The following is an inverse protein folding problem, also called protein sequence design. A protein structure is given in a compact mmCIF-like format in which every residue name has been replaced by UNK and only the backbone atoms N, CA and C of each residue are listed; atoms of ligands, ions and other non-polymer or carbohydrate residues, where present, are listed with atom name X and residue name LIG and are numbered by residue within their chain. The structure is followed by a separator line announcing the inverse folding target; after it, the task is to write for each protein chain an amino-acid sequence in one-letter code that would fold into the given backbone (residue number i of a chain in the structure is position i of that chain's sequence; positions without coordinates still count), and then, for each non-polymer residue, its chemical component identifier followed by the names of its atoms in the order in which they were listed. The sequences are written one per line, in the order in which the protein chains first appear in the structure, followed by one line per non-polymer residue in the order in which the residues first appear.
data_IF_319077780191
#
_entry.id   IF_319077780191
#
_cell.length_a   1.000
_cell.length_b   1.000
_cell.length_c   1.000
_cell.angle_alpha   90.00
_cell.angle_beta   90.00
_cell.angle_gamma   90.00
#
_symmetry.space_group_name_H-M   'P 1'
#
loop_
_entity.id
_entity.type
_entity.pdbx_description
1 polymer ?
#
# COMPACT_ATOMS: atom_id res chain seq x y z
N UNK A 1 15.68 26.01 -52.46
CA UNK A 1 14.82 26.93 -50.52
C UNK A 1 14.78 25.50 -50.17
N UNK A 2 16.21 25.07 -48.92
CA UNK A 2 15.88 23.84 -48.32
C UNK A 2 16.42 24.56 -46.75
N UNK A 3 15.68 25.52 -46.31
CA UNK A 3 16.11 26.42 -45.22
C UNK A 3 15.14 26.51 -43.81
N UNK A 4 14.44 25.37 -43.83
CA UNK A 4 13.24 25.33 -42.69
C UNK A 4 13.45 23.89 -41.95
N UNK A 5 14.17 22.65 -41.59
CA UNK A 5 14.77 21.28 -41.37
C UNK A 5 15.09 21.55 -39.79
N UNK A 6 16.13 22.61 -39.46
CA UNK A 6 17.48 22.72 -39.14
C UNK A 6 17.14 23.37 -37.50
N UNK A 7 15.16 24.00 -37.82
CA UNK A 7 15.07 24.58 -36.24
C UNK A 7 14.52 23.44 -34.97
N UNK A 8 14.64 22.64 -35.15
CA UNK A 8 14.15 21.87 -34.45
C UNK A 8 15.08 20.71 -33.74
N UNK A 9 16.06 20.75 -33.72
CA UNK A 9 17.83 19.96 -33.27
C UNK A 9 18.57 20.80 -32.40
N UNK A 10 17.93 21.72 -32.06
CA UNK A 10 18.61 22.88 -30.46
C UNK A 10 17.43 22.55 -29.61
N UNK A 11 16.54 21.95 -29.47
CA UNK A 11 15.96 22.00 -28.22
C UNK A 11 17.58 21.43 -27.28
N UNK A 12 17.88 22.53 -26.60
CA UNK A 12 19.59 22.19 -25.59
C UNK A 12 18.66 20.96 -24.49
N UNK A 13 19.46 20.46 -24.70
CA UNK A 13 19.23 19.09 -23.35
C UNK A 13 19.27 19.68 -22.46
N UNK A 14 18.53 20.67 -21.99
CA UNK A 14 18.44 21.25 -20.87
C UNK A 14 18.60 19.84 -19.59
N UNK A 15 20.02 20.47 -18.98
CA UNK A 15 20.58 19.62 -17.60
C UNK A 15 19.34 19.07 -17.06
N UNK A 16 18.09 18.48 -17.04
CA UNK A 16 17.54 17.83 -16.61
C UNK A 16 17.92 17.37 -14.98
N UNK A 17 17.73 18.21 -14.13
CA UNK A 17 18.80 18.00 -12.74
C UNK A 17 18.16 16.64 -12.26
N UNK A 18 19.11 15.71 -11.90
CA UNK A 18 18.98 14.68 -11.06
C UNK A 18 17.83 14.95 -10.66
N UNK A 19 16.37 14.17 -10.92
CA UNK A 19 15.30 14.27 -10.01
C UNK A 19 15.20 14.39 -8.77
N UNK A 20 14.88 14.92 -8.02
CA UNK A 20 15.06 15.16 -6.63
C UNK A 20 13.66 14.91 -5.58
N UNK A 21 14.02 14.34 -4.55
CA UNK A 21 12.70 14.31 -3.55
C UNK A 21 12.90 14.70 -2.32
N UNK A 22 11.76 15.06 -1.71
CA UNK A 22 11.44 15.80 -0.56
C UNK A 22 12.46 15.40 0.29
N UNK A 23 13.13 16.32 1.46
CA UNK A 23 13.55 15.54 2.92
C UNK A 23 12.60 14.42 3.31
N UNK A 24 13.43 13.26 3.74
CA UNK A 24 13.03 11.94 4.30
C UNK A 24 12.38 11.05 2.73
N UNK A 25 11.76 11.70 1.72
CA UNK A 25 11.39 10.53 0.41
C UNK A 25 12.61 9.91 -0.01
N UNK A 26 12.96 8.76 -0.52
CA UNK A 26 14.07 7.87 -1.61
C UNK A 26 13.08 8.22 -3.17
N UNK A 27 14.20 8.67 -4.20
CA UNK A 27 13.87 8.83 -5.52
C UNK A 27 13.76 7.02 -5.56
N UNK A 28 12.54 6.60 -6.62
CA UNK A 28 13.15 5.28 -7.31
C UNK A 28 12.33 5.38 -8.76
N UNK A 29 12.97 4.83 -9.29
CA UNK A 29 13.31 4.83 -10.80
C UNK A 29 11.69 4.28 -11.42
N UNK A 30 10.90 4.45 -11.99
CA UNK A 30 10.08 3.00 -12.22
C UNK A 30 9.97 2.84 -14.03
N UNK A 31 9.50 1.77 -14.45
CA UNK A 31 9.21 1.44 -16.07
C UNK A 31 7.62 2.00 -15.84
N UNK A 32 7.42 2.85 -17.29
CA UNK A 32 6.68 3.67 -17.76
C UNK A 32 5.27 2.12 -18.04
N UNK A 33 4.04 2.48 -17.24
CA UNK A 33 3.24 1.38 -17.29
C UNK A 33 1.62 2.17 -17.92
N UNK A 34 0.60 1.53 -18.43
CA UNK A 34 -0.70 2.39 -18.26
C UNK A 34 -1.19 2.00 -17.15
N UNK A 35 -0.85 0.99 -16.36
CA UNK A 35 -1.43 0.50 -14.43
C UNK A 35 -0.99 1.79 -13.71
N UNK A 36 0.41 2.15 -14.13
CA UNK A 36 1.10 3.69 -13.41
C UNK A 36 1.17 4.65 -13.84
N UNK A 37 -0.01 4.99 -14.90
CA UNK A 37 -0.45 6.18 -15.47
C UNK A 37 1.38 6.69 -16.15
N UNK A 38 2.13 6.21 -16.93
CA UNK A 38 3.39 6.42 -17.41
C UNK A 38 3.92 7.30 -16.83
N UNK A 39 4.40 6.58 -14.93
CA UNK A 39 5.25 7.63 -14.07
C UNK A 39 6.84 7.07 -13.87
N UNK A 40 7.28 7.78 -14.21
CA UNK A 40 8.94 7.52 -14.22
C UNK A 40 9.70 7.40 -13.32
N UNK A 41 8.97 8.51 -12.44
CA UNK A 41 10.16 8.24 -11.46
C UNK A 41 9.09 8.63 -10.16
N UNK A 42 9.53 8.34 -9.06
CA UNK A 42 8.21 8.42 -7.63
C UNK A 42 9.48 8.28 -6.62
N UNK A 43 8.66 9.04 -5.39
CA UNK A 43 9.53 9.47 -4.78
C UNK A 43 8.52 8.49 -3.05
N UNK A 44 9.36 7.68 -2.42
CA UNK A 44 8.63 6.86 -1.98
C UNK A 44 9.17 7.43 -0.11
N UNK A 45 8.33 7.50 0.91
CA UNK A 45 8.68 7.89 2.46
C UNK A 45 7.73 7.24 3.45
N UNK A 46 8.28 6.91 4.16
CA UNK A 46 8.00 6.73 5.22
C UNK A 46 7.73 7.30 6.61
N UNK A 47 6.33 7.55 7.14
CA UNK A 47 6.38 8.40 8.14
C UNK A 47 5.38 8.07 9.23
N UNK A 48 5.69 8.53 10.46
CA UNK A 48 5.14 7.68 12.28
C UNK A 48 3.85 8.68 12.22
N UNK A 49 2.81 8.13 12.43
CA UNK A 49 1.64 8.94 13.31
C UNK A 49 1.05 7.95 14.11
N UNK A 50 -0.26 8.55 14.54
CA UNK A 50 -0.65 7.74 15.49
C UNK A 50 -1.87 7.07 14.87
N UNK A 51 -2.21 6.02 14.85
CA UNK A 51 -3.13 5.05 14.55
C UNK A 51 -3.54 5.61 12.93
N UNK A 52 -2.41 4.84 12.34
CA UNK A 52 -2.27 5.04 11.11
C UNK A 52 -2.72 3.93 10.39
N UNK A 53 -3.36 2.95 10.79
CA UNK A 53 -4.21 1.56 10.81
C UNK A 53 -5.44 2.14 10.40
N UNK A 54 -6.05 3.76 11.30
CA UNK A 54 -7.26 4.27 9.90
C UNK A 54 -6.85 4.72 8.74
N UNK A 55 -7.23 4.14 7.41
CA UNK A 55 -7.32 4.69 6.30
C UNK A 55 -7.39 6.42 5.84
N UNK A 56 -8.02 6.80 6.83
CA UNK A 56 -8.20 8.47 6.74
C UNK A 56 -7.13 9.26 7.80
N UNK A 57 -6.99 8.21 8.42
CA UNK A 57 -5.58 9.17 9.35
C UNK A 57 -3.93 8.57 8.45
N UNK A 58 -3.96 7.97 8.13
CA UNK A 58 -3.26 7.37 6.84
C UNK A 58 -2.92 8.33 5.75
N UNK A 59 -3.94 8.42 5.27
CA UNK A 59 -3.94 9.45 3.59
C UNK A 59 -3.35 10.96 4.96
N UNK A 60 -4.44 11.45 5.81
CA UNK A 60 -4.22 12.69 6.46
C UNK A 60 -2.39 13.07 6.93
N UNK A 61 -1.62 11.68 7.02
CA UNK A 61 -0.53 12.46 7.59
C UNK A 61 0.47 11.70 6.04
N UNK A 62 0.15 11.65 4.57
CA UNK A 62 1.04 11.49 3.43
C UNK A 62 0.51 12.79 2.84
N UNK A 63 -1.12 13.45 3.13
CA UNK A 63 -1.07 14.23 2.83
C UNK A 63 -0.38 15.89 3.06
N UNK A 64 0.05 16.05 4.64
CA UNK A 64 0.77 16.36 5.33
C UNK A 64 2.25 16.97 4.77
N UNK A 65 2.56 15.83 3.75
CA UNK A 65 3.81 16.06 3.38
C UNK A 65 3.52 15.47 1.71
N UNK A 66 2.50 16.29 1.47
CA UNK A 66 1.94 16.71 -0.30
C UNK A 66 2.64 15.03 -1.12
N UNK A 67 1.71 14.53 -0.41
CA UNK A 67 1.41 12.93 -0.61
C UNK A 67 0.46 12.12 -1.13
N UNK A 68 0.32 10.45 -1.21
CA UNK A 68 -0.80 9.62 -1.27
C UNK A 68 -0.16 8.68 -0.25
N UNK A 69 -1.60 8.00 0.28
CA UNK A 69 -0.75 6.58 0.30
C UNK A 69 -0.23 5.89 -0.96
N UNK A 70 0.75 4.98 -0.58
CA UNK A 70 1.38 4.13 -1.61
C UNK A 70 2.09 3.19 -1.63
N UNK A 71 2.21 2.00 -2.69
CA UNK A 71 2.88 0.66 -2.77
C UNK A 71 4.22 0.73 -3.71
N UNK A 72 5.14 -0.42 -2.79
CA UNK A 72 6.23 -0.83 -4.13
C UNK A 72 5.30 -1.15 -4.64
N UNK A 73 6.39 -0.57 -6.16
CA UNK A 73 5.78 -1.49 -7.52
C UNK A 73 6.51 -2.66 -7.60
N UNK A 74 7.51 -2.83 -6.89
CA UNK A 74 8.30 -4.08 -7.71
C UNK A 74 9.48 -4.59 -6.20
N UNK A 75 9.92 -5.39 -6.57
CA UNK A 75 11.11 -5.87 -5.42
C UNK A 75 12.72 -4.94 -4.94
N UNK A 76 12.57 -4.21 -6.41
CA UNK A 76 13.30 -2.87 -5.87
C UNK A 76 12.88 -1.88 -4.98
N UNK A 77 11.83 -1.38 -5.17
CA UNK A 77 11.39 -0.51 -4.35
C UNK A 77 11.02 -1.19 -3.52
N UNK A 78 10.54 -2.28 -2.97
CA UNK A 78 10.75 -3.50 -1.58
C UNK A 78 11.29 -3.13 -0.69
N UNK A 79 12.75 -3.37 -1.37
CA UNK A 79 14.53 -3.62 -0.94
C UNK A 79 14.87 -2.25 0.04
N UNK A 80 14.21 -0.76 -1.01
CA UNK A 80 14.76 0.39 -0.63
C UNK A 80 13.71 0.61 0.85
N UNK A 81 12.56 0.11 0.48
CA UNK A 81 11.24 0.46 1.55
C UNK A 81 12.07 -0.17 3.02
N UNK A 82 12.52 -1.44 2.61
CA UNK A 82 13.23 -1.93 3.64
C UNK A 82 14.52 -1.91 4.72
N UNK A 83 15.06 -1.06 3.73
CA UNK A 83 16.36 -0.72 3.99
C UNK A 83 16.04 0.39 4.73
N UNK A 84 15.34 1.54 4.72
CA UNK A 84 14.94 2.57 5.29
C UNK A 84 13.95 2.17 6.33
N UNK A 85 13.27 1.31 6.38
CA UNK A 85 12.81 0.85 7.88
C UNK A 85 13.79 0.26 8.81
N UNK A 86 14.71 -0.56 8.36
CA UNK A 86 16.15 -0.68 9.40
C UNK A 86 17.11 0.69 9.78
N UNK A 87 17.32 1.50 8.94
CA UNK A 87 18.22 2.79 9.30
C UNK A 87 17.57 3.41 9.49
N UNK A 88 16.37 3.21 10.19
CA UNK A 88 15.13 4.35 10.88
C UNK A 88 14.44 3.69 11.96
N UNK A 89 15.39 2.31 12.51
CA UNK A 89 14.33 1.30 13.19
C UNK A 89 12.87 1.84 13.39
N UNK A 90 12.07 1.39 12.45
CA UNK A 90 11.09 1.54 12.31
C UNK A 90 10.04 -0.19 12.34
N UNK A 91 9.01 0.13 13.34
CA UNK A 91 8.02 -0.77 14.04
C UNK A 91 7.15 -1.03 12.27
N UNK A 92 7.05 -2.45 12.23
CA UNK A 92 6.10 -2.84 11.45
C UNK A 92 5.11 -3.39 12.45
N UNK A 93 3.47 -3.37 12.12
CA UNK A 93 3.75 -3.02 10.37
C UNK A 93 3.33 -1.99 10.28
N UNK A 94 3.41 -1.68 9.04
CA UNK A 94 3.66 -0.20 8.41
C UNK A 94 2.38 -0.28 6.85
N UNK A 95 1.31 1.03 7.42
CA UNK A 95 0.07 0.65 6.84
C UNK A 95 0.56 1.43 4.78
N UNK A 96 -0.24 0.54 4.23
CA UNK A 96 0.21 0.81 2.62
C UNK A 96 -1.29 0.98 2.07
N UNK A 97 -1.61 1.80 1.05
CA UNK A 97 -2.38 2.09 -0.06
C UNK A 97 -3.48 0.77 -0.49
N UNK A 98 -4.58 0.68 -0.50
CA UNK A 98 -5.44 -0.14 -0.59
C UNK A 98 -6.06 -0.42 0.43
N UNK A 99 -7.76 -0.84 0.51
CA UNK A 99 -8.77 -0.95 0.62
C UNK A 99 -9.76 -2.20 -0.09
N UNK A 100 -9.97 -2.86 0.96
CA UNK A 100 -11.08 -3.99 0.29
C UNK A 100 -11.93 -3.10 -0.36
N UNK A 101 -12.62 -3.03 -1.68
CA UNK A 101 -13.80 -2.38 -2.53
C UNK A 101 -15.14 -2.47 -1.35
N UNK A 102 -16.14 -1.49 -1.39
CA UNK A 102 -17.24 -1.77 -0.85
C UNK A 102 -17.78 -2.71 -1.42
N UNK A 103 -18.05 -3.04 -2.59
CA UNK A 103 -18.54 -4.65 -3.35
C UNK A 103 -18.13 -5.83 -2.91
N UNK A 104 -16.98 -5.88 -2.84
CA UNK A 104 -16.77 -6.91 -2.19
C UNK A 104 -16.70 -7.66 -0.98
N UNK A 105 -16.28 -6.54 0.40
CA UNK A 105 -16.95 -5.97 1.95
C UNK A 105 -18.70 -6.33 1.51
N UNK A 106 -19.06 -5.90 0.76
CA UNK A 106 -21.17 -6.65 1.03
C UNK A 106 -21.08 -7.73 0.50
N UNK A 107 -19.99 -8.67 -0.48
CA UNK A 107 -20.24 -10.14 -0.55
C UNK A 107 -19.75 -11.17 0.50
N UNK A 108 -18.86 -10.81 0.98
CA UNK A 108 -18.20 -11.59 2.66
C UNK A 108 -19.50 -11.03 3.22
N UNK A 109 -19.68 -10.30 3.84
CA UNK A 109 -21.03 -10.34 4.28
C UNK A 109 -22.06 -10.81 4.87
N UNK A 110 -22.69 -11.03 2.87
CA UNK A 110 -23.64 -11.79 2.92
C UNK A 110 -23.20 -13.41 2.86
N UNK A 111 -21.72 -13.73 2.18
CA UNK A 111 -21.76 -15.13 2.77
C UNK A 111 -21.02 -15.78 3.83
N UNK A 112 -20.93 -14.67 4.52
CA UNK A 112 -20.44 -15.55 6.14
C UNK A 112 -22.04 -15.90 7.11
N UNK A 113 -23.12 -15.21 6.38
CA UNK A 113 -24.26 -15.55 7.06
C UNK A 113 -24.58 -17.31 6.29
N UNK A 114 -23.84 -17.38 5.20
CA UNK A 114 -23.87 -18.76 4.81
C UNK A 114 -22.67 -19.69 5.04
N UNK A 115 -21.98 -19.36 5.98
CA UNK A 115 -20.37 -20.28 6.47
C UNK A 115 -19.60 -20.53 5.11
N UNK A 116 -19.97 -19.75 4.11
CA UNK A 116 -19.14 -20.08 2.63
C UNK A 116 -17.59 -18.99 2.86
N UNK A 117 -16.67 -20.23 2.51
CA UNK A 117 -15.37 -20.07 2.87
C UNK A 117 -15.03 -19.08 1.52
N UNK A 118 -14.00 -17.76 2.03
CA UNK A 118 -13.93 -16.79 1.05
C UNK A 118 -12.55 -17.07 1.05
N UNK A 119 -12.32 -17.05 -0.55
CA UNK A 119 -10.74 -17.12 -1.22
C UNK A 119 -10.68 -16.35 -2.31
N UNK A 120 -9.99 -15.24 -2.09
CA UNK A 120 -9.62 -13.45 -3.17
C UNK A 120 -9.31 -14.03 -4.25
N UNK A 121 -8.66 -15.22 -4.64
CA UNK A 121 -7.75 -16.08 -5.41
C UNK A 121 -8.53 -16.62 -6.50
N UNK A 122 -9.99 -17.53 -5.82
CA UNK A 122 -10.62 -18.24 -6.45
C UNK A 122 -12.00 -17.71 -6.83
N UNK A 123 -12.66 -16.62 -6.04
CA UNK A 123 -13.23 -15.62 -6.19
C UNK A 123 -13.68 -14.95 -7.82
N UNK A 124 -14.99 -14.76 -8.23
CA UNK A 124 -15.32 -14.32 -9.39
C UNK A 124 -15.42 -12.63 -9.40
N UNK A 125 -14.98 -12.04 -10.18
CA UNK A 125 -15.62 -10.58 -10.16
C UNK A 125 -14.60 -9.60 -9.37
N UNK A 126 -15.30 -8.86 -8.31
CA UNK A 126 -15.03 -7.94 -7.62
C UNK A 126 -13.86 -8.41 -6.58
N UNK A 127 -14.31 -9.61 -6.26
CA UNK A 127 -13.57 -9.99 -5.02
C UNK A 127 -12.11 -10.86 -5.40
N UNK A 128 -12.02 -11.11 -6.67
CA UNK A 128 -10.71 -11.40 -7.20
C UNK A 128 -9.09 -10.36 -7.05
N UNK A 129 -8.33 -10.92 -6.46
CA UNK A 129 -7.50 -10.36 -6.10
C UNK A 129 -6.68 -9.66 -7.67
N UNK A 130 -6.83 -10.22 -8.52
CA UNK A 130 -6.69 -9.86 -9.91
C UNK A 130 -7.53 -8.94 -10.68
N UNK A 131 -8.74 -8.86 -9.76
CA UNK A 131 -9.73 -7.90 -10.34
C UNK A 131 -9.44 -6.74 -9.54
N UNK A 132 -10.84 -6.12 -9.02
CA UNK A 132 -11.30 -5.21 -8.20
C UNK A 132 -11.40 -4.86 -6.72
N UNK A 133 -10.50 -6.43 -6.03
CA UNK A 133 -10.42 -6.51 -4.55
C UNK A 133 -9.93 -5.26 -3.92
N UNK A 134 -9.20 -4.19 -4.33
CA UNK A 134 -8.84 -3.28 -4.02
C UNK A 134 -9.64 -2.16 -4.86
N UNK A 135 -9.70 -0.64 -3.53
CA UNK A 135 -9.69 0.37 -4.13
C UNK A 135 -8.51 1.27 -3.44
N UNK A 136 -7.42 1.91 -4.53
CA UNK A 136 -6.42 2.20 -4.05
C UNK A 136 -6.25 4.03 -3.99
N UNK A 137 -6.10 4.86 -3.57
CA UNK A 137 -5.89 6.27 -3.60
C UNK A 137 -4.86 6.80 -4.65
N UNK A 138 -3.62 6.10 -4.82
CA UNK A 138 -2.48 6.57 -5.90
C UNK A 138 -2.68 6.02 -6.97
N UNK A 139 -3.13 6.92 -8.24
CA UNK A 139 -3.35 6.39 -9.96
C UNK A 139 -2.42 6.09 -10.57
N UNK A 140 -0.81 6.65 -9.72
CA UNK A 140 0.32 6.63 -10.39
C UNK A 140 1.53 5.66 -9.73
N UNK A 141 0.44 4.11 -8.80
CA UNK A 141 1.00 3.20 -8.53
C UNK A 141 0.60 1.92 -9.23
N UNK A 142 1.51 0.96 -10.33
CA UNK A 142 1.00 -0.11 -10.18
C UNK A 142 1.00 -1.58 -8.84
N UNK A 143 -0.26 -1.79 -8.68
CA UNK A 143 -0.24 -2.76 -8.04
C UNK A 143 -0.48 -4.27 -8.04
N UNK A 144 0.17 -4.44 -9.22
CA UNK A 144 0.15 -5.93 -9.26
C UNK A 144 1.06 -6.98 -8.52
N UNK A 145 2.24 -6.34 -8.17
CA UNK A 145 3.57 -6.84 -7.16
C UNK A 145 2.78 -6.82 -6.01
N UNK A 146 2.26 -5.65 -5.28
CA UNK A 146 2.37 -5.24 -3.68
C UNK A 146 1.14 -6.55 -3.45
N UNK A 147 -0.41 -6.76 -4.09
CA UNK A 147 -1.22 -7.68 -4.46
C UNK A 147 -0.45 -9.17 -4.23
N UNK A 148 0.54 -9.88 -5.54
CA UNK A 148 0.86 -10.62 -5.13
C UNK A 148 1.72 -11.12 -3.76
N UNK A 149 2.04 -10.40 -2.85
CA UNK A 149 2.29 -10.74 -1.74
C UNK A 149 1.21 -10.53 -0.33
N UNK A 150 0.11 -10.75 -0.84
CA UNK A 150 -1.25 -11.15 -0.39
C UNK A 150 -1.26 -12.18 0.38
N UNK A 151 -1.10 -12.67 1.78
CA UNK A 151 -0.69 -13.96 2.88
C UNK A 151 -1.61 -14.48 2.93
N UNK A 152 -3.29 -13.49 3.45
CA UNK A 152 -4.20 -14.11 4.20
C UNK A 152 -5.52 -13.69 3.24
N UNK A 153 -6.19 -14.93 3.09
CA UNK A 153 -7.67 -14.36 2.35
C UNK A 153 -8.63 -13.58 3.32
N UNK A 154 -8.95 -12.40 2.08
CA UNK A 154 -9.51 -11.68 2.33
C UNK A 154 -10.79 -11.79 3.54
N UNK A 155 -11.34 -10.82 4.24
CA UNK A 155 -12.64 -11.67 5.20
C UNK A 155 -12.35 -12.50 6.06
N UNK A 156 -11.15 -13.21 6.07
CA UNK A 156 -11.19 -14.19 7.44
C UNK A 156 -10.90 -13.66 8.40
N UNK A 157 -10.66 -12.31 9.16
CA UNK A 157 -10.60 -11.46 10.07
C UNK A 157 -12.35 -10.42 10.55
N UNK A 158 -12.99 -10.62 9.76
CA UNK A 158 -14.75 -10.11 10.17
C UNK A 158 -14.82 -10.27 10.98
N UNK A 159 -15.78 -9.29 11.82
CA UNK A 159 -16.50 -8.99 13.14
C UNK A 159 -17.76 -8.35 13.54
N UNK A 160 -18.07 -8.07 14.27
CA UNK A 160 -19.57 -6.95 14.97
C UNK A 160 -19.34 -6.27 16.03
N UNK A 161 -19.45 -5.01 15.97
CA UNK A 161 -19.73 -4.19 17.40
C UNK A 161 -21.34 -4.22 17.29
N UNK A 162 -21.76 -3.75 18.52
CA UNK A 162 -23.24 -3.69 18.99
C UNK A 162 -23.33 -2.44 19.63
N UNK A 163 -24.38 -2.01 18.79
CA UNK A 163 -24.55 -0.39 19.84
C UNK A 163 -25.80 -0.61 21.14
N UNK A 164 -26.34 0.15 21.87
CA UNK A 164 -26.69 0.06 22.89
C UNK A 164 -28.60 -0.52 22.49
N UNK A 165 -29.24 0.35 21.28
CA UNK A 165 -30.02 0.20 20.24
C UNK A 165 -30.57 -1.47 19.77
N UNK A 166 -29.08 -2.05 20.15
CA UNK A 166 -29.12 -3.44 19.00
C UNK A 166 -28.50 -3.24 17.89
N UNK A 167 -28.13 -2.37 17.52
CA UNK A 167 -28.10 -1.86 16.07
C UNK A 167 -26.46 -2.83 15.71
N UNK A 168 -26.09 -3.35 14.85
CA UNK A 168 -24.84 -4.21 14.48
C UNK A 168 -24.13 -3.79 13.30
N UNK A 169 -23.01 -3.68 13.88
CA UNK A 169 -21.87 -2.82 12.57
C UNK A 169 -21.09 -4.18 12.13
N UNK A 170 -21.15 -4.62 11.04
CA UNK A 170 -20.19 -5.35 10.94
C UNK A 170 -18.41 -4.97 10.53
N UNK A 171 -17.63 -5.58 10.40
CA UNK A 171 -16.25 -5.34 10.21
C UNK A 171 -15.72 -6.70 9.70
N UNK A 172 -14.63 -6.39 8.92
CA UNK A 172 -13.90 -6.80 8.38
C UNK A 172 -12.36 -6.37 8.07
N UNK A 173 -11.03 -6.69 8.49
CA UNK A 173 -9.85 -6.48 7.97
C UNK A 173 -9.48 -6.31 7.16
N UNK A 174 -9.85 -4.69 6.30
CA UNK A 174 -9.94 -4.32 5.19
C UNK A 174 -8.92 -3.38 4.44
N UNK A 175 -7.57 -3.05 5.11
CA UNK A 175 -6.37 -2.30 4.73
C UNK A 175 -5.38 -3.23 5.00
N UNK A 176 -4.64 -3.01 3.39
CA UNK A 176 -3.40 -3.18 2.95
C UNK A 176 -2.01 -2.87 4.16
N UNK A 177 -1.33 -3.70 5.09
CA UNK A 177 -0.64 -3.19 5.58
C UNK A 177 1.10 -4.30 5.33
N UNK A 178 2.36 -3.62 5.26
CA UNK A 178 3.11 -4.51 5.47
C UNK A 178 3.89 -4.86 6.55
N UNK A 179 3.62 -5.94 6.43
CA UNK A 179 4.00 -6.87 7.66
C UNK A 179 5.50 -7.65 7.59
N UNK A 180 6.27 -8.25 8.36
CA UNK A 180 7.19 -8.58 8.57
C UNK A 180 7.13 -10.38 7.59
N UNK A 181 7.62 -11.08 6.92
CA UNK A 181 7.93 -12.34 6.13
C UNK A 181 9.01 -13.17 6.88
N UNK A 182 8.56 -13.85 8.23
CA UNK A 182 9.61 -14.55 8.87
C UNK A 182 10.46 -15.50 7.89
N UNK A 183 11.39 -15.31 7.81
CA UNK A 183 12.22 -16.24 7.54
C UNK A 183 13.55 -16.27 8.79
N UNK A 184 12.57 -17.49 9.33
CA UNK A 184 13.66 -18.32 10.14
C UNK A 184 15.29 -18.93 9.65
N UNK A 185 16.65 -17.98 9.93
CA UNK A 185 17.38 -18.44 9.88
C UNK A 185 17.93 -19.02 10.81
N UNK A 186 18.92 -20.33 10.96
CA UNK A 186 19.19 -21.28 11.67
C UNK A 186 20.19 -20.28 12.79
N UNK A 187 20.59 -19.39 12.74
CA UNK A 187 21.38 -18.22 13.99
C UNK A 187 20.28 -17.34 14.63
N UNK A 188 19.05 -16.88 14.28
CA UNK A 188 17.74 -16.76 15.69
C UNK A 188 18.09 -15.16 15.19
N UNK A 189 18.30 -14.28 14.22
CA UNK A 189 17.92 -13.18 12.97
C UNK A 189 16.72 -13.24 12.71
N UNK A 190 15.61 -12.50 13.37
CA UNK A 190 14.91 -11.88 12.57
C UNK A 190 14.93 -11.17 11.59
N UNK A 191 14.45 -11.86 9.93
CA UNK A 191 14.11 -11.06 8.90
C UNK A 191 13.51 -9.51 8.79
N UNK A 192 13.69 -8.62 7.85
CA UNK A 192 13.02 -7.65 7.65
C UNK A 192 12.67 -7.95 5.89
N UNK A 193 11.66 -6.93 5.78
CA UNK A 193 10.33 -6.68 4.79
C UNK A 193 11.48 -7.31 3.47
N UNK A 194 12.47 -7.46 3.20
CA UNK A 194 12.99 -7.74 1.62
C UNK A 194 11.91 -8.51 0.71
N UNK A 195 11.43 -9.43 1.58
CA UNK A 195 10.56 -10.33 0.55
C UNK A 195 8.82 -10.12 1.60
N UNK A 196 8.56 -9.10 1.82
CA UNK A 196 7.62 -8.88 2.99
C UNK A 196 6.34 -9.32 2.68
N UNK A 197 5.82 -9.56 3.39
CA UNK A 197 4.26 -10.38 2.98
C UNK A 197 3.28 -8.86 3.42
N UNK A 198 2.44 -8.77 2.70
CA UNK A 198 0.57 -8.14 3.03
C UNK A 198 -0.11 -8.74 3.74
N UNK A 199 -0.43 -8.24 5.03
CA UNK A 199 -1.28 -8.59 5.41
C UNK A 199 -2.85 -7.42 5.22
N UNK A 200 -3.72 -8.00 5.95
CA UNK A 200 -4.81 -7.26 5.97
C UNK A 200 -4.97 -6.53 7.87
N UNK A 201 -5.55 -5.32 7.88
CA UNK A 201 -5.72 -4.40 8.90
C UNK A 201 -7.34 -3.79 8.90
N UNK A 202 -7.63 -3.68 10.52
CA UNK A 202 -8.54 -3.11 10.53
C UNK A 202 -8.44 -1.47 9.82
N UNK A 203 -9.35 -0.96 8.91
CA UNK A 203 -9.29 0.49 8.57
C UNK A 203 -9.67 1.30 9.52
N UNK A 204 -9.90 0.76 10.61
CA UNK A 204 -10.72 2.15 12.01
C UNK A 204 -9.66 1.92 12.88
N UNK A 205 -8.63 1.55 12.92
CA UNK A 205 -7.11 1.72 14.03
C UNK A 205 -7.13 1.29 14.79
N UNK A 206 -6.87 1.70 15.90
CA UNK A 206 -6.33 0.99 17.30
C UNK A 206 -7.80 0.74 17.88
N UNK A 207 -9.26 0.95 17.45
CA UNK A 207 -10.14 0.76 17.74
C UNK A 207 -10.00 -0.99 18.04
N UNK A 208 -8.86 -1.68 17.33
CA UNK A 208 -9.22 -3.21 17.09
C UNK A 208 -8.35 -3.28 18.18
N UNK A 209 -8.72 -3.32 19.47
CA UNK A 209 -7.89 -3.78 20.17
C UNK A 209 -7.75 -5.82 20.69
N UNK A 210 -8.17 -6.06 19.59
CA UNK A 210 -8.17 -7.87 19.85
C UNK A 210 -6.48 -7.46 19.26
N UNK A 211 -6.02 -7.04 18.42
CA UNK A 211 -4.68 -7.31 17.68
C UNK A 211 -3.67 -5.79 18.29
N UNK A 212 -2.53 -6.26 19.28
CA UNK A 212 -1.75 -5.90 20.21
C UNK A 212 -0.79 -4.72 19.05
N UNK A 213 -1.16 -4.80 17.64
CA UNK A 213 -0.16 -4.14 16.89
C UNK A 213 -0.41 -3.17 16.84
N UNK A 214 0.04 -2.12 17.40
CA UNK A 214 -0.06 -0.53 16.77
C UNK A 214 0.75 -0.42 15.52
N UNK A 215 0.01 0.40 14.86
CA UNK A 215 0.36 0.69 14.04
C UNK A 215 0.82 1.73 13.98
N UNK A 216 1.47 2.59 13.56
CA UNK A 216 2.35 4.02 13.66
C UNK A 216 3.12 3.84 12.69
N UNK A 217 2.83 3.71 11.48
CA UNK A 217 4.05 3.83 10.30
C UNK A 217 2.96 3.57 8.97
N UNK A 218 3.35 5.07 8.13
CA UNK A 218 2.45 4.37 6.67
C UNK A 218 3.83 4.84 5.94
N UNK A 219 3.37 4.69 4.58
CA UNK A 219 3.64 4.55 3.27
C UNK A 219 3.33 5.53 2.35
N UNK A 220 3.78 6.63 1.97
CA UNK A 220 3.69 7.75 1.27
C UNK A 220 4.05 7.96 0.29
N UNK A 221 3.72 8.17 -0.96
CA UNK A 221 3.99 8.34 -2.24
C UNK A 221 4.11 10.00 -2.88
N UNK A 222 5.01 10.19 -4.03
CA UNK A 222 4.71 11.38 -4.70
C UNK A 222 5.54 11.49 -5.63
N UNK A 223 5.27 12.40 -6.23
CA UNK A 223 6.06 13.28 -7.63
C UNK A 223 7.86 13.64 -6.92
N UNK A 224 8.96 13.79 -7.93
CA UNK A 224 9.88 14.32 -7.88
C UNK A 224 9.40 16.17 -7.47
N UNK A 225 10.33 16.70 -6.75
CA UNK A 225 10.52 18.49 -7.22
C UNK A 225 10.56 18.69 -8.86
#
# INVERSE_FOLDING_TARGET
MLVLFLLFLVVPAVSAKDPRCPKNFTFVKRTLTFKNNFTKGWCLGIFNGTDVGNRDRARSVCLYHNASLSNPENSHELEIVSDVIRARNISLPIALDGQLSPRCKALIFRGEQSQQYFDQRTEEGDCNINNHLFVYDDINTDTLFIRSKLGTSAGTNGGYSSQEDGVKFRFTRDCNALTDAYYYFSNGTHFYAVDGRTELLGCFGEKDKQNKHEYSSVLCGRFPL
#
